data_IF_471010122645
#
_entry.id   IF_471010122645
#
_cell.length_a   1.000
_cell.length_b   1.000
_cell.length_c   1.000
_cell.angle_alpha   90.00
_cell.angle_beta   90.00
_cell.angle_gamma   90.00
#
_symmetry.space_group_name_H-M   'P 1'
#
loop_
_entity.id
_entity.type
_entity.pdbx_description
1 polymer ?
#
# COMPACT_ATOMS: atom_id res chain seq x y z
N UNK A 1 7.74 -23.77 -8.50
CA UNK A 1 5.98 -24.76 -8.83
C UNK A 1 5.11 -23.75 -7.50
N UNK A 2 5.59 -24.18 -6.36
CA UNK A 2 5.08 -22.84 -5.33
C UNK A 2 4.55 -20.91 -5.04
N UNK A 3 5.27 -20.61 -5.47
CA UNK A 3 5.73 -19.24 -5.51
C UNK A 3 4.94 -18.63 -6.66
N UNK A 4 4.84 -19.24 -7.99
CA UNK A 4 3.77 -18.84 -8.91
C UNK A 4 2.04 -19.34 -8.64
N UNK A 5 1.92 -20.41 -8.10
CA UNK A 5 0.63 -20.97 -7.83
C UNK A 5 0.01 -19.09 -6.57
N UNK A 6 0.47 -19.30 -5.12
CA UNK A 6 0.62 -18.41 -4.52
C UNK A 6 0.55 -16.92 -5.32
N UNK A 7 1.38 -16.74 -5.82
CA UNK A 7 0.92 -14.86 -6.82
C UNK A 7 -0.13 -15.02 -7.75
N UNK A 8 -0.82 -15.68 -8.84
CA UNK A 8 -1.60 -15.70 -9.76
C UNK A 8 -2.82 -15.75 -8.71
N UNK A 9 -2.85 -16.99 -7.40
CA UNK A 9 -4.08 -16.54 -6.91
C UNK A 9 -3.77 -15.11 -5.98
N UNK A 10 -3.04 -14.40 -5.26
CA UNK A 10 -2.76 -13.19 -4.96
C UNK A 10 -3.31 -12.35 -5.87
N UNK A 11 -2.67 -12.25 -7.10
CA UNK A 11 -3.31 -11.27 -8.00
C UNK A 11 -5.09 -11.40 -8.24
N UNK A 12 -5.76 -12.64 -8.52
CA UNK A 12 -7.04 -12.78 -8.44
C UNK A 12 -7.66 -12.33 -7.05
N UNK A 13 -7.50 -12.51 -6.25
CA UNK A 13 -8.00 -12.24 -4.61
C UNK A 13 -7.70 -10.25 -4.48
N UNK A 14 -6.44 -9.79 -5.19
CA UNK A 14 -6.63 -8.10 -5.24
C UNK A 14 -7.86 -8.10 -6.42
N UNK A 15 -8.28 -8.30 -7.51
CA UNK A 15 -8.83 -7.70 -8.25
C UNK A 15 -9.86 -8.26 -8.05
N UNK A 16 -10.48 -9.16 -7.25
CA UNK A 16 -11.94 -9.09 -6.34
C UNK A 16 -11.86 -8.24 -5.56
N UNK A 17 -10.97 -7.88 -4.70
CA UNK A 17 -11.12 -7.01 -3.84
C UNK A 17 -11.38 -5.23 -4.51
N UNK A 18 -10.55 -5.01 -5.20
CA UNK A 18 -10.71 -3.85 -6.20
C UNK A 18 -12.67 -4.07 -6.91
N UNK A 19 -12.78 -5.28 -7.91
CA UNK A 19 -13.89 -4.96 -8.03
C UNK A 19 -15.19 -5.34 -7.58
N UNK A 20 -15.05 -5.72 -5.68
CA UNK A 20 -15.86 -5.72 -4.80
C UNK A 20 -16.34 -4.17 -4.59
N UNK A 21 -15.15 -3.96 -4.12
CA UNK A 21 -15.33 -2.00 -3.44
C UNK A 21 -15.73 -0.94 -4.73
N UNK A 22 -15.37 -1.36 -6.15
CA UNK A 22 -15.93 -0.56 -7.10
C UNK A 22 -17.60 -0.54 -7.63
N UNK A 23 -17.94 -1.70 -7.04
CA UNK A 23 -19.05 -2.51 -7.36
C UNK A 23 -19.87 -1.64 -6.21
N UNK A 24 -19.51 -1.43 -4.49
CA UNK A 24 -20.27 -1.15 -3.76
C UNK A 24 -19.80 0.37 -4.03
N UNK A 25 -19.20 0.96 -4.70
CA UNK A 25 -18.66 2.39 -4.67
C UNK A 25 -20.11 2.84 -5.51
N UNK A 26 -20.08 2.00 -6.92
CA UNK A 26 -20.96 2.24 -8.19
C UNK A 26 -22.55 1.79 -7.61
N UNK A 27 -22.88 1.19 -6.75
CA UNK A 27 -24.00 0.92 -5.96
C UNK A 27 -24.52 2.21 -4.99
N UNK A 28 -23.42 3.41 -4.57
CA UNK A 28 -23.46 3.88 -4.17
C UNK A 28 -24.01 3.56 -2.30
N UNK A 29 -23.56 2.29 -1.95
CA UNK A 29 -23.52 2.12 -0.73
C UNK A 29 -22.26 2.22 -0.14
N UNK A 30 -22.30 3.44 0.70
CA UNK A 30 -21.04 3.79 1.63
C UNK A 30 -20.08 2.42 2.07
N UNK A 31 -19.22 2.06 1.64
CA UNK A 31 -18.34 1.45 2.08
C UNK A 31 -17.79 1.61 3.65
N UNK A 32 -18.48 2.32 4.39
CA UNK A 32 -18.26 2.76 5.04
C UNK A 32 -19.05 2.51 6.53
N UNK A 33 -20.62 2.01 6.21
CA UNK A 33 -21.58 1.40 6.95
C UNK A 33 -20.96 0.34 7.38
N UNK A 34 -20.31 -0.51 6.26
CA UNK A 34 -20.27 -1.82 6.61
C UNK A 34 -18.71 -2.26 5.95
N UNK A 35 -17.71 -2.28 6.32
CA UNK A 35 -16.60 -3.24 5.60
C UNK A 35 -17.03 -4.19 5.81
N UNK A 36 -17.39 -5.38 4.84
CA UNK A 36 -18.07 -6.46 4.56
C UNK A 36 -17.18 -7.15 5.38
N UNK A 37 -17.07 -7.90 6.30
CA UNK A 37 -15.81 -8.80 7.08
C UNK A 37 -15.51 -10.11 6.01
N UNK A 38 -16.32 -10.36 5.04
CA UNK A 38 -15.77 -10.70 3.85
C UNK A 38 -14.71 -10.10 3.40
N UNK A 39 -14.81 -8.74 2.75
CA UNK A 39 -13.84 -7.89 1.74
C UNK A 39 -12.63 -7.74 3.01
N UNK A 40 -12.74 -7.75 4.23
CA UNK A 40 -11.87 -7.54 4.89
C UNK A 40 -11.01 -8.92 4.47
N UNK A 41 -11.56 -9.88 4.66
CA UNK A 41 -11.26 -11.19 4.54
C UNK A 41 -10.26 -11.64 3.71
N UNK A 42 -10.95 -10.95 2.44
CA UNK A 42 -10.00 -11.34 0.90
C UNK A 42 -9.30 -10.72 0.83
N UNK A 43 -9.21 -10.01 1.51
CA UNK A 43 -7.97 -8.62 1.57
C UNK A 43 -6.60 -9.10 2.43
N UNK A 44 -7.13 -9.47 3.61
CA UNK A 44 -6.22 -10.49 4.22
C UNK A 44 -5.88 -11.60 3.69
N UNK A 45 -6.09 -12.45 3.24
CA UNK A 45 -5.91 -13.32 2.60
C UNK A 45 -4.47 -13.11 1.27
N UNK A 46 -5.20 -12.27 0.32
CA UNK A 46 -4.58 -11.52 -0.72
C UNK A 46 -2.66 -11.46 0.27
N UNK A 47 -2.86 -10.64 1.21
CA UNK A 47 -2.05 -10.09 1.96
C UNK A 47 -0.93 -11.24 2.75
N UNK A 48 -1.81 -12.27 2.66
CA UNK A 48 -1.22 -13.21 3.49
C UNK A 48 0.11 -14.06 2.35
N UNK A 49 -0.74 -14.30 0.51
CA UNK A 49 -0.13 -15.01 0.11
C UNK A 49 0.77 -13.80 -0.58
N UNK A 50 0.62 -12.88 -0.39
CA UNK A 50 1.52 -11.57 -1.53
C UNK A 50 3.18 -12.01 -0.13
N UNK A 51 2.55 -11.65 1.24
CA UNK A 51 3.46 -12.27 2.43
C UNK A 51 4.10 -13.87 2.13
N UNK A 52 3.66 -14.64 1.48
CA UNK A 52 4.43 -15.76 1.20
C UNK A 52 5.36 -15.91 0.10
N UNK A 53 4.68 -15.26 -0.71
CA UNK A 53 5.50 -14.90 -1.96
C UNK A 53 7.18 -14.03 -2.04
N UNK A 54 6.97 -12.88 -1.28
CA UNK A 54 8.04 -12.29 -0.69
C UNK A 54 8.88 -12.68 0.32
N UNK A 55 8.32 -13.74 1.37
CA UNK A 55 9.09 -14.53 2.17
C UNK A 55 9.80 -16.07 1.47
N UNK A 56 9.22 -16.39 0.52
CA UNK A 56 9.65 -17.20 -0.19
C UNK A 56 11.07 -17.08 -1.37
N UNK A 57 11.07 -15.68 -2.04
CA UNK A 57 11.59 -14.92 -2.35
C UNK A 57 12.95 -14.51 -1.71
N UNK A 58 12.99 -14.02 -0.40
CA UNK A 58 14.01 -13.31 0.59
C UNK A 58 14.46 -14.78 0.89
N UNK A 59 14.01 -15.95 1.10
CA UNK A 59 14.53 -17.01 1.82
C UNK A 59 15.92 -17.63 0.59
N UNK A 60 15.36 -18.19 -0.58
CA UNK A 60 15.44 -18.67 -1.81
C UNK A 60 16.91 -17.51 -2.44
N UNK A 61 17.10 -16.13 -2.16
CA UNK A 61 18.01 -15.40 -3.23
C UNK A 61 18.16 -13.67 -2.25
N UNK A 62 18.84 -14.13 -0.73
CA UNK A 62 18.49 -12.95 0.18
C UNK A 62 17.85 -11.50 -0.31
N UNK A 63 17.93 -10.54 0.66
CA UNK A 63 16.89 -9.64 0.11
C UNK A 63 17.79 -8.82 -1.08
N UNK A 64 16.99 -9.34 -2.30
CA UNK A 64 17.27 -9.02 -3.56
C UNK A 64 16.53 -7.78 -3.67
N UNK A 65 16.72 -6.19 -3.75
CA UNK A 65 15.99 -5.24 -4.22
C UNK A 65 16.00 -4.97 -5.19
N UNK A 66 15.92 -6.07 -6.51
CA UNK A 66 15.70 -5.25 -7.76
C UNK A 66 14.41 -4.73 -8.19
N UNK A 67 14.11 -3.91 -9.44
CA UNK A 67 13.05 -2.94 -9.29
C UNK A 67 12.20 -3.73 -9.41
N UNK A 68 11.48 -4.94 -9.84
CA UNK A 68 10.46 -5.10 -9.81
C UNK A 68 10.31 -5.71 -8.43
N UNK A 69 10.84 -6.52 -7.56
CA UNK A 69 11.01 -6.86 -6.57
C UNK A 69 10.62 -5.51 -5.27
N UNK A 70 11.45 -4.63 -5.57
CA UNK A 70 11.02 -3.41 -5.02
C UNK A 70 9.91 -2.84 -5.30
N UNK A 71 9.17 -2.88 -6.25
CA UNK A 71 7.72 -2.72 -6.31
C UNK A 71 6.99 -3.02 -6.09
N UNK A 72 7.40 -4.75 -5.94
CA UNK A 72 6.01 -5.50 -4.97
C UNK A 72 6.38 -5.13 -3.94
N UNK A 73 7.27 -5.37 -3.10
CA UNK A 73 7.51 -4.77 -1.84
C UNK A 73 6.83 -3.64 -1.32
N UNK A 74 6.80 -2.27 -2.23
CA UNK A 74 6.46 -1.37 -2.29
C UNK A 74 4.19 -1.58 -1.88
N UNK A 75 4.24 -2.21 -3.12
CA UNK A 75 2.78 -2.09 -3.14
C UNK A 75 1.99 -2.95 -2.08
N UNK A 76 2.88 -3.87 -1.48
CA UNK A 76 3.01 -4.66 -0.42
C UNK A 76 3.05 -3.84 0.63
N UNK A 77 3.74 -2.98 1.16
CA UNK A 77 3.45 -2.12 2.11
C UNK A 77 2.45 -0.88 2.19
N UNK A 78 2.03 -0.59 1.03
CA UNK A 78 0.61 0.21 0.61
C UNK A 78 -0.40 -0.70 0.92
N UNK A 79 -0.65 -2.02 0.61
CA UNK A 79 -1.73 -2.55 1.05
C UNK A 79 -1.73 -2.90 2.82
N UNK A 80 -0.57 -2.93 3.37
CA UNK A 80 -0.18 -3.23 4.73
C UNK A 80 -0.71 -2.11 5.53
N UNK A 81 -0.44 -0.88 5.47
CA UNK A 81 -0.87 0.45 5.90
C UNK A 81 -2.00 0.70 5.96
N UNK A 82 -2.28 0.76 4.48
CA UNK A 82 -4.08 0.42 4.26
C UNK A 82 -4.80 -0.02 5.08
N UNK A 83 -4.54 -1.99 5.15
CA UNK A 83 -5.05 -2.48 6.38
C UNK A 83 -4.92 -2.29 7.35
N UNK A 84 -3.56 -1.79 7.98
CA UNK A 84 -3.87 -1.23 9.19
C UNK A 84 -4.63 0.05 9.58
N UNK A 85 -4.95 0.81 8.66
CA UNK A 85 -5.89 2.09 8.32
C UNK A 85 -7.71 1.54 8.59
N UNK A 86 -7.75 0.32 7.85
CA UNK A 86 -8.88 -0.08 8.08
C UNK A 86 -8.98 -0.46 9.35
N UNK A 87 -8.34 -0.98 10.69
CA UNK A 87 -8.73 -1.29 11.64
C UNK A 87 -8.55 -0.23 12.87
N UNK A 88 -7.88 0.50 12.25
CA UNK A 88 -8.10 2.23 13.24
C UNK A 88 -9.61 2.82 13.02
N UNK A 89 -9.91 2.73 11.71
CA UNK A 89 -10.77 3.81 11.19
C UNK A 89 -11.30 3.42 9.87
N UNK A 90 -12.75 2.93 9.78
CA UNK A 90 -13.23 2.41 8.83
C UNK A 90 -12.74 3.13 6.78
N UNK A 91 -11.51 3.46 6.54
CA UNK A 91 -11.10 4.49 5.29
C UNK A 91 -11.24 3.02 4.42
N UNK A 92 -12.22 2.38 4.20
CA UNK A 92 -12.15 1.56 2.84
C UNK A 92 -11.88 2.14 1.43
N UNK A 93 -11.96 2.94 1.21
CA UNK A 93 -11.77 3.94 -0.58
C UNK A 93 -10.82 3.58 -1.13
N UNK A 94 -9.60 3.67 -0.29
CA UNK A 94 -8.21 3.49 -0.76
C UNK A 94 -7.61 2.90 -1.92
N UNK A 95 -8.43 1.52 -1.06
CA UNK A 95 -8.60 -0.02 -1.71
C UNK A 95 -8.39 -0.06 -3.24
N UNK A 96 -9.62 0.46 -3.94
CA UNK A 96 -10.16 0.88 -5.39
C UNK A 96 -8.38 1.23 -6.33
N UNK A 97 -7.82 2.02 -5.49
CA UNK A 97 -6.63 2.57 -6.21
C UNK A 97 -5.55 1.36 -5.78
N UNK A 98 -5.01 0.69 -4.31
CA UNK A 98 -3.83 0.46 -3.98
C UNK A 98 -4.12 -0.73 -4.69
N UNK A 99 -5.72 -1.88 -4.33
CA UNK A 99 -5.25 -2.77 -5.20
C UNK A 99 -5.12 -3.55 -6.30
N UNK A 100 -5.62 -2.89 -7.27
CA UNK A 100 -4.72 -2.67 -8.91
C UNK A 100 -3.65 -2.49 -8.58
N UNK A 101 -3.16 -1.58 -8.20
CA UNK A 101 -1.56 -1.74 -8.19
C UNK A 101 -1.10 -2.52 -7.85
N UNK A 102 -1.21 -3.25 -6.42
CA UNK A 102 -0.95 -4.99 -5.84
C UNK A 102 -0.92 -5.71 -6.94
N UNK A 103 -1.83 -5.65 -7.69
CA UNK A 103 -2.47 -6.83 -8.77
C UNK A 103 -0.97 -6.83 -9.79
N UNK A 104 -1.22 -6.06 -10.38
CA UNK A 104 -0.15 -5.54 -11.58
C UNK A 104 1.61 -5.38 -10.93
N UNK A 105 2.02 -5.37 -10.03
CA UNK A 105 2.94 -5.29 -9.27
C UNK A 105 3.55 -6.28 -9.24
N UNK A 106 2.95 -7.73 -8.12
CA UNK A 106 2.87 -8.68 -8.36
C UNK A 106 2.77 -9.68 -9.74
N UNK A 107 2.11 -9.17 -10.61
CA UNK A 107 2.27 -9.54 -12.26
C UNK A 107 3.83 -9.40 -12.87
N UNK A 108 3.94 -8.17 -12.39
CA UNK A 108 5.10 -7.79 -13.08
C UNK A 108 6.59 -8.60 -12.31
N UNK A 109 6.59 -8.83 -11.30
CA UNK A 109 7.39 -9.73 -10.64
C UNK A 109 7.12 -10.98 -10.69
N UNK A 110 6.11 -11.60 -11.16
CA UNK A 110 5.83 -13.36 -11.85
C UNK A 110 6.58 -13.38 -13.15
N UNK A 111 6.15 -12.33 -14.09
CA UNK A 111 6.91 -12.01 -15.83
C UNK A 111 8.36 -11.89 -15.77
N UNK A 112 9.24 -10.81 -14.50
CA UNK A 112 10.25 -10.46 -14.42
C UNK A 112 11.14 -10.89 -13.58
N UNK A 113 11.56 -12.31 -13.01
CA UNK A 113 12.23 -13.13 -12.48
C UNK A 113 13.73 -12.45 -12.46
N UNK A 114 13.76 -11.53 -11.84
CA UNK A 114 15.04 -10.82 -11.94
C UNK A 114 16.06 -11.34 -11.24
N UNK A 115 17.18 -11.28 -11.95
CA UNK A 115 18.44 -11.78 -11.59
C UNK A 115 19.10 -10.86 -10.23
N UNK A 116 19.46 -12.35 -9.79
CA UNK A 116 19.65 -11.74 -8.27
C UNK A 116 20.85 -10.26 -8.04
N UNK A 117 20.13 -9.63 -7.61
CA UNK A 117 21.13 -7.98 -7.41
C UNK A 117 21.48 -8.15 -6.32
N UNK A 118 22.36 -8.72 -6.17
CA UNK A 118 22.74 -7.99 -4.16
C UNK A 118 23.66 -6.44 -4.56
N UNK A 119 22.82 -5.84 -3.45
CA UNK A 119 23.17 -4.68 -3.08
C UNK A 119 25.11 -5.00 -2.28
N UNK A 120 25.73 -4.03 -2.39
CA UNK A 120 27.20 -3.98 -2.06
C UNK A 120 27.15 -4.34 -0.29
N UNK A 121 26.24 -3.69 0.44
CA UNK A 121 26.44 -3.38 1.59
C UNK A 121 24.80 -3.19 2.53
N UNK A 122 25.14 -3.76 3.48
CA UNK A 122 23.82 -4.35 4.20
C UNK A 122 22.83 -2.51 4.63
N UNK A 123 24.36 -1.78 4.73
CA UNK A 123 23.76 -0.29 5.21
C UNK A 123 22.79 0.35 3.72
N UNK A 124 22.98 -0.01 2.60
CA UNK A 124 22.21 0.29 1.66
C UNK A 124 20.96 -0.31 1.36
N UNK A 125 20.95 -1.73 2.12
CA UNK A 125 19.36 -2.22 2.23
C UNK A 125 18.57 -1.36 3.49
N UNK A 126 19.58 -1.39 4.43
CA UNK A 126 18.32 -1.12 5.36
C UNK A 126 17.87 0.70 5.38
N UNK A 127 18.55 1.69 4.55
CA UNK A 127 18.37 2.67 3.88
C UNK A 127 17.16 2.92 2.85
N UNK A 128 17.13 1.93 1.82
CA UNK A 128 16.11 1.86 0.77
C UNK A 128 15.03 1.33 1.56
N UNK A 129 14.71 -0.21 2.30
CA UNK A 129 13.82 -0.59 2.81
C UNK A 129 13.42 0.60 3.61
N UNK A 130 13.96 1.33 4.31
CA UNK A 130 13.13 2.49 5.29
C UNK A 130 12.83 3.87 4.40
N UNK A 131 13.59 4.00 3.23
CA UNK A 131 13.36 4.94 2.41
C UNK A 131 11.69 4.67 1.98
N UNK A 132 11.44 2.73 1.23
CA UNK A 132 9.80 2.88 0.89
C UNK A 132 8.89 2.66 1.67
N UNK A 133 9.06 2.69 3.73
CA UNK A 133 8.12 2.84 4.27
C UNK A 133 8.06 4.41 4.54
N UNK A 134 8.86 4.82 4.37
CA UNK A 134 8.37 6.67 4.20
C UNK A 134 7.66 6.99 3.38
N UNK A 135 7.89 6.50 2.09
CA UNK A 135 7.24 6.61 0.60
C UNK A 135 5.82 5.84 0.54
N UNK A 136 6.04 4.71 1.35
CA UNK A 136 4.57 4.23 1.30
C UNK A 136 3.51 5.22 2.46
N UNK A 137 4.20 5.12 3.51
CA UNK A 137 3.41 6.10 4.95
C UNK A 137 2.65 7.30 3.86
N UNK A 138 3.79 8.51 3.32
CA UNK A 138 3.37 9.46 2.49
C UNK A 138 2.58 9.35 1.16
N UNK A 139 2.62 8.35 0.51
CA UNK A 139 1.47 7.82 -0.50
C UNK A 139 0.19 7.86 0.06
N UNK A 140 0.10 6.73 1.39
CA UNK A 140 -1.32 6.42 1.45
C UNK A 140 -1.61 7.78 2.41
N UNK A 141 -1.25 8.81 2.73
CA UNK A 141 -1.33 9.98 3.23
C UNK A 141 -2.28 11.02 2.05
N UNK A 142 -1.48 11.04 1.21
CA UNK A 142 -1.66 11.83 -0.16
C UNK A 142 -2.54 11.52 -0.74
N UNK A 143 -3.12 10.25 -1.02
CA UNK A 143 -4.46 9.21 -1.63
C UNK A 143 -5.41 9.95 -0.21
N UNK A 144 -5.45 9.87 1.17
CA UNK A 144 -6.04 10.31 1.63
C UNK A 144 -6.60 11.62 1.93
N UNK A 145 -5.37 12.48 1.45
CA UNK A 145 -5.79 14.11 1.27
C UNK A 145 -6.42 14.44 -0.17
N UNK A 146 -6.26 13.37 -0.76
CA UNK A 146 -7.14 13.79 -2.47
C UNK A 146 -8.11 13.08 -2.00
N UNK A 147 -8.51 12.53 -1.55
CA UNK A 147 -9.69 11.81 -0.92
C UNK A 147 -10.41 13.15 -0.39
N UNK A 148 -10.23 13.49 0.40
CA UNK A 148 -10.73 14.61 1.19
C UNK A 148 -10.88 15.81 0.99
N UNK A 149 -10.02 16.21 -0.04
CA UNK A 149 -10.15 17.55 -1.22
C UNK A 149 -11.73 17.12 -1.82
N UNK A 150 -11.53 15.74 -2.92
CA UNK A 150 -12.72 15.40 -3.38
C UNK A 150 -13.76 15.62 -2.50
N UNK A 151 -14.09 15.09 -1.30
CA UNK A 151 -15.01 14.96 -0.45
C UNK A 151 -15.32 16.25 -0.05
N UNK A 152 -14.63 17.60 0.07
CA UNK A 152 -14.82 18.77 0.15
C UNK A 152 -15.48 19.81 -0.91
N UNK A 153 -14.86 19.15 -1.95
CA UNK A 153 -15.40 20.18 -3.24
C UNK A 153 -16.99 19.48 -3.50
N UNK A 154 -17.15 18.21 -3.38
CA UNK A 154 -18.72 17.68 -3.22
C UNK A 154 -19.66 18.64 -2.14
N UNK A 155 -18.79 19.03 -1.06
CA UNK A 155 -20.10 19.28 -0.11
C UNK A 155 -20.63 20.54 -0.14
N UNK A 156 -19.19 21.52 -0.73
CA UNK A 156 -19.35 22.96 -1.71
C UNK A 156 -20.53 23.00 -2.25
N UNK A 157 -20.65 22.47 -3.74
CA UNK A 157 -21.44 22.74 -4.34
C UNK A 157 -23.06 21.74 -4.47
N UNK A 158 -23.02 21.89 -2.69
CA UNK A 158 -24.75 21.42 -2.46
C UNK A 158 -25.39 20.42 -3.25
N UNK A 159 -24.78 19.55 -3.78
CA UNK A 159 -24.98 18.34 -4.60
C UNK A 159 -25.60 16.94 -3.79
N UNK A 160 -26.71 17.18 -3.06
CA UNK A 160 -27.17 15.90 -1.98
C UNK A 160 -27.50 14.63 -2.54
N UNK A 161 -26.65 14.04 -3.89
CA UNK A 161 -26.43 13.00 -4.61
C UNK A 161 -26.20 12.16 -3.56
N UNK A 162 -26.58 10.69 -3.39
CA UNK A 162 -26.29 9.54 -2.30
C UNK A 162 -24.77 9.55 -2.36
N UNK A 163 -23.60 9.94 -2.84
CA UNK A 163 -22.33 9.92 -2.32
C UNK A 163 -22.21 11.13 -0.99
N UNK A 164 -22.92 11.86 -0.99
CA UNK A 164 -22.59 12.61 0.31
C UNK A 164 -22.66 12.28 1.55
N UNK A 165 -24.05 11.49 1.57
CA UNK A 165 -24.51 10.99 3.03
C UNK A 165 -23.42 9.53 3.73
N UNK A 166 -22.46 9.31 2.47
CA UNK A 166 -21.48 7.86 2.39
C UNK A 166 -20.32 8.03 3.07
N UNK A 167 -20.10 9.38 3.52
CA UNK A 167 -18.68 9.76 3.88
C UNK A 167 -18.29 10.10 5.17
N UNK A 168 -17.24 10.01 5.88
CA UNK A 168 -16.91 9.37 7.83
C UNK A 168 -17.05 11.25 7.84
N UNK A 169 -16.99 11.15 8.74
CA UNK A 169 -16.78 12.58 9.57
C UNK A 169 -15.60 13.37 9.20
N UNK A 170 -15.28 14.53 8.60
CA UNK A 170 -14.54 14.89 7.30
C UNK A 170 -13.23 14.71 8.80
N UNK A 171 -13.62 15.26 10.03
CA UNK A 171 -12.31 15.28 11.36
C UNK A 171 -11.40 13.74 11.49
N UNK A 172 -12.06 12.53 10.89
CA UNK A 172 -11.35 11.61 11.38
C UNK A 172 -10.72 11.38 10.09
N UNK A 173 -10.77 12.01 9.01
CA UNK A 173 -9.63 11.27 8.02
C UNK A 173 -8.41 12.25 8.18
N UNK A 174 -9.01 13.44 8.21
CA UNK A 174 -8.07 14.87 8.78
C UNK A 174 -6.74 14.15 9.14
N UNK A 175 -7.73 14.07 10.68
CA UNK A 175 -6.36 13.67 11.81
C UNK A 175 -5.67 12.11 11.16
N UNK A 176 -6.24 11.27 11.06
CA UNK A 176 -5.20 9.96 9.98
C UNK A 176 -4.07 10.29 8.74
N UNK A 177 -5.28 11.72 8.38
CA UNK A 177 -3.74 12.06 7.16
C UNK A 177 -2.50 12.51 8.02
N UNK A 178 -2.89 13.16 8.93
CA UNK A 178 -1.31 14.36 9.44
C UNK A 178 -1.07 13.28 10.39
N UNK A 179 -1.57 12.14 11.20
CA UNK A 179 -0.62 11.29 11.86
C UNK A 179 0.25 9.99 10.44
N UNK A 180 -0.19 9.96 9.11
CA UNK A 180 0.51 9.02 8.88
C UNK A 180 1.58 10.01 7.59
N UNK A 181 1.46 11.44 7.56
CA UNK A 181 2.04 12.64 7.21
C UNK A 181 3.23 12.61 8.57
N UNK A 182 3.12 13.07 9.33
CA UNK A 182 3.93 12.82 10.59
C UNK A 182 4.80 11.44 10.87
N UNK A 183 4.09 10.56 11.14
CA UNK A 183 4.74 8.83 10.63
C UNK A 183 5.94 9.17 9.60
N UNK A 184 5.14 9.13 8.14
CA UNK A 184 5.94 9.18 7.22
C UNK A 184 7.54 10.33 7.35
N UNK A 185 7.07 11.27 7.54
CA UNK A 185 8.40 12.12 7.99
C UNK A 185 9.33 11.77 8.97
N UNK A 186 8.48 11.13 9.63
CA UNK A 186 10.12 10.66 10.89
C UNK A 186 10.76 9.93 10.36
N UNK A 187 10.07 8.64 9.95
CA UNK A 187 10.77 7.63 9.26
C UNK A 187 11.61 8.08 8.05
N UNK A 188 10.92 9.42 7.31
CA UNK A 188 12.10 9.78 5.76
C UNK A 188 13.43 10.58 6.79
N UNK A 189 13.05 11.12 8.23
CA UNK A 189 14.40 11.28 8.58
C UNK A 189 15.28 10.29 8.74
N UNK A 190 14.79 9.71 9.70
CA UNK A 190 15.76 7.89 9.74
C UNK A 190 15.99 7.85 8.79
N UNK A 191 15.27 8.12 7.56
CA UNK A 191 16.37 7.19 6.36
C UNK A 191 17.47 8.08 5.74
N UNK A 192 17.33 9.64 6.09
CA UNK A 192 18.52 10.63 5.75
C UNK A 192 19.95 10.14 6.73
N UNK A 193 19.66 10.09 8.25
CA UNK A 193 20.60 9.76 8.92
C UNK A 193 20.99 8.10 8.44
N UNK A 194 20.34 7.30 7.82
CA UNK A 194 20.54 6.25 7.70
C UNK A 194 21.78 6.33 6.22
N UNK A 195 21.69 7.54 5.13
CA UNK A 195 22.53 7.37 4.07
C UNK A 195 23.98 8.67 4.63
N UNK A 196 24.10 8.70 5.62
CA UNK A 196 25.48 9.71 6.36
C UNK A 196 26.70 7.96 5.72
N UNK A 197 26.67 7.06 6.65
CA UNK A 197 27.78 6.31 6.25
C UNK A 197 28.24 5.64 4.58
N UNK A 198 26.95 6.03 3.86
CA UNK A 198 26.69 5.60 2.45
C UNK A 198 27.51 7.01 1.26
N UNK A 199 27.44 7.67 2.01
CA UNK A 199 27.85 9.16 1.31
C UNK A 199 29.67 8.79 1.80
N UNK A 200 30.40 8.89 2.86
CA UNK A 200 31.53 8.80 3.04
C UNK A 200 32.18 7.59 2.41
N UNK A 201 31.35 6.42 2.07
CA UNK A 201 32.33 5.23 0.64
C UNK A 201 32.14 6.02 0.02
N UNK A 202 31.63 6.94 -0.57
CA UNK A 202 31.11 6.86 -2.13
C UNK A 202 32.74 8.28 -2.33
N UNK A 203 32.89 9.35 -1.27
CA UNK A 203 33.85 9.83 -1.36
C UNK A 203 35.40 9.72 -0.89
N UNK A 204 35.18 8.25 0.08
CA UNK A 204 36.91 7.65 0.21
C UNK A 204 37.54 6.91 -0.81
#
# INVERSE_FOLDING_TARGET
MSYTISGSIAIVLYLLAAAGLARLLARGISCFDHPRNELKLITAAAMLLHTHLLFTLVVQQWVNLGFFHALSITSWLLVLLMGGTWLLRPVGNLGIIIFPIAAVTVLLQMMNPESIHQTASSTLDTHILLSMVAYSLLAVAALQATLLAIQEKHLRNKQPGGFIRALPPMMEVEHLMFQLVRAGLLVLTLALFSAIPLVEDIIA
#
